data_IF_600433475128
#
_entry.id   IF_600433475128
#
_cell.length_a   1.000
_cell.length_b   1.000
_cell.length_c   1.000
_cell.angle_alpha   90.00
_cell.angle_beta   90.00
_cell.angle_gamma   90.00
#
_symmetry.space_group_name_H-M   'P 1'
#
loop_
_entity.id
_entity.type
_entity.pdbx_description
1 polymer ?
#
# COMPACT_ATOMS: atom_id res chain seq x y z
N UNK A 1 6.09 18.66 21.63
CA UNK A 1 5.81 17.82 20.88
C UNK A 1 4.28 17.70 20.65
N UNK A 2 3.79 18.21 20.44
CA UNK A 2 1.76 18.07 21.07
C UNK A 2 1.39 16.46 19.71
N UNK A 3 0.84 15.38 20.66
CA UNK A 3 0.45 14.52 20.12
C UNK A 3 -0.84 14.98 19.52
N UNK A 4 -0.67 14.12 18.06
CA UNK A 4 -1.77 14.24 17.28
C UNK A 4 -3.14 13.49 17.68
N UNK A 5 -4.51 13.82 18.12
CA UNK A 5 -5.62 13.31 18.44
C UNK A 5 -6.25 12.63 17.02
N UNK A 6 -5.92 11.63 16.75
CA UNK A 6 -6.61 10.61 15.44
C UNK A 6 -8.32 11.04 15.61
N UNK A 7 -8.38 10.56 14.38
CA UNK A 7 -9.91 10.41 14.26
C UNK A 7 -10.51 9.18 14.65
N UNK A 8 -10.21 8.61 15.71
CA UNK A 8 -10.45 6.85 16.19
C UNK A 8 -10.32 7.25 17.97
N UNK A 9 -9.64 8.13 17.87
CA UNK A 9 -9.78 8.40 19.67
C UNK A 9 -8.45 8.15 20.36
N UNK A 10 -7.48 7.73 19.37
CA UNK A 10 -6.31 7.26 20.10
C UNK A 10 -5.07 8.24 19.96
N UNK A 11 -4.27 8.46 20.81
CA UNK A 11 -2.90 9.55 20.81
C UNK A 11 -1.64 8.82 20.25
N UNK A 12 -1.30 9.62 19.41
CA UNK A 12 0.29 9.07 18.60
C UNK A 12 1.20 10.10 19.17
N UNK A 13 2.11 9.72 18.35
CA UNK A 13 3.45 10.16 18.18
C UNK A 13 3.37 11.20 17.25
N UNK A 14 3.97 12.41 17.76
CA UNK A 14 3.60 13.73 16.79
C UNK A 14 5.37 13.90 15.73
N UNK A 15 4.69 13.46 14.19
CA UNK A 15 5.87 14.36 13.33
C UNK A 15 4.75 14.67 12.44
N UNK A 16 4.48 15.92 12.74
CA UNK A 16 3.14 16.81 11.79
C UNK A 16 3.26 16.32 10.25
N UNK A 17 1.95 15.95 10.33
CA UNK A 17 0.91 15.60 8.58
C UNK A 17 0.11 16.24 8.93
N UNK A 18 -0.58 16.95 7.38
CA UNK A 18 -1.67 16.95 7.35
C UNK A 18 -2.65 15.96 6.74
N UNK A 19 -3.76 15.89 7.29
CA UNK A 19 -5.04 14.86 6.42
C UNK A 19 -5.38 15.73 5.49
N UNK A 20 -5.97 14.75 4.29
CA UNK A 20 -5.78 15.19 2.83
C UNK A 20 -7.13 14.24 2.48
N UNK A 21 -8.13 14.44 2.36
CA UNK A 21 -9.60 14.01 1.42
C UNK A 21 -9.13 14.23 0.02
N UNK A 22 -9.66 13.62 -1.03
CA UNK A 22 -9.49 13.92 -2.35
C UNK A 22 -10.93 13.06 -2.55
N UNK A 23 -12.10 14.17 -3.34
CA UNK A 23 -13.49 13.58 -3.18
C UNK A 23 -13.06 12.53 -4.48
N UNK A 24 -14.09 11.58 -4.71
CA UNK A 24 -14.42 10.49 -5.58
C UNK A 24 -16.27 9.91 -5.83
N UNK A 25 -16.24 9.25 -6.71
CA UNK A 25 -18.08 9.47 -6.45
C UNK A 25 -18.33 8.34 -5.36
N UNK A 26 -17.90 7.53 -4.76
CA UNK A 26 -18.69 6.76 -3.19
C UNK A 26 -17.64 7.24 -2.29
N UNK A 27 -17.48 8.79 -2.51
CA UNK A 27 -17.01 9.36 -0.88
C UNK A 27 -15.78 10.26 -0.89
N UNK A 28 -14.85 9.29 -0.52
CA UNK A 28 -13.41 10.45 -0.52
C UNK A 28 -12.31 9.03 -0.16
N UNK A 29 -10.86 9.39 -1.14
CA UNK A 29 -9.99 8.91 -0.25
C UNK A 29 -9.36 9.97 0.44
N UNK A 30 -8.76 9.06 1.96
CA UNK A 30 -7.90 9.81 2.75
C UNK A 30 -6.43 9.54 2.85
N UNK A 31 -5.99 10.67 3.29
CA UNK A 31 -4.36 10.20 3.14
C UNK A 31 -3.86 11.39 3.84
N UNK A 32 -2.34 11.32 4.09
CA UNK A 32 -1.58 11.82 5.09
C UNK A 32 -0.48 12.49 4.23
N UNK A 33 -0.08 14.26 4.64
CA UNK A 33 0.19 15.05 3.55
C UNK A 33 1.66 15.22 4.51
N UNK A 34 3.20 14.84 4.50
CA UNK A 34 3.99 14.84 5.10
C UNK A 34 5.02 16.24 4.76
N UNK A 35 5.80 16.78 5.19
CA UNK A 35 6.39 17.69 4.74
C UNK A 35 5.16 19.42 3.48
N UNK A 36 6.44 19.84 2.84
CA UNK A 36 5.93 21.32 2.06
C UNK A 36 5.03 21.20 1.27
N UNK A 37 3.49 21.96 1.18
CA UNK A 37 2.54 21.57 0.73
C UNK A 37 2.79 22.30 -1.09
N UNK A 38 3.52 22.92 -1.10
CA UNK A 38 3.79 23.95 -2.07
C UNK A 38 4.75 22.99 -3.05
N UNK A 39 5.42 21.96 -2.56
CA UNK A 39 6.21 21.06 -3.58
C UNK A 39 4.97 19.82 -4.61
N UNK A 40 5.31 19.23 -5.35
CA UNK A 40 4.30 18.25 -5.50
C UNK A 40 4.69 16.97 -4.33
N UNK A 41 3.95 16.01 -4.02
CA UNK A 41 4.49 15.14 -3.19
C UNK A 41 4.53 14.19 -4.47
N UNK A 42 6.06 13.48 -3.82
CA UNK A 42 6.07 11.88 -3.84
C UNK A 42 4.52 11.10 -3.05
N UNK A 43 4.19 10.29 -3.85
CA UNK A 43 3.09 9.43 -3.59
C UNK A 43 3.65 7.65 -2.70
N UNK A 44 2.57 7.93 -1.83
CA UNK A 44 2.79 6.70 -1.10
C UNK A 44 1.92 5.96 -1.06
N UNK A 45 1.94 4.67 -1.69
CA UNK A 45 0.98 3.84 -1.52
C UNK A 45 0.93 2.45 -0.61
N UNK A 46 0.11 1.75 0.02
CA UNK A 46 0.22 0.60 1.00
C UNK A 46 0.42 -0.87 0.89
N UNK A 47 0.67 -1.74 1.19
CA UNK A 47 0.77 -2.88 1.06
C UNK A 47 -1.38 -3.41 1.46
N UNK A 48 -1.40 -4.81 0.63
CA UNK A 48 -2.77 -5.26 1.19
C UNK A 48 -3.22 -5.32 2.64
N UNK A 49 -4.58 -4.83 3.20
CA UNK A 49 -4.86 -4.91 4.26
C UNK A 49 -4.29 -3.75 5.02
N UNK A 50 -3.12 -2.90 4.62
CA UNK A 50 -2.41 -1.66 5.64
C UNK A 50 -3.22 -0.60 5.45
N UNK A 51 -2.70 0.36 5.81
CA UNK A 51 -3.04 1.62 5.39
C UNK A 51 -2.13 2.52 5.27
N UNK A 52 -2.07 4.09 5.35
CA UNK A 52 -1.51 5.09 5.22
C UNK A 52 -0.43 5.44 6.47
N UNK A 53 -0.49 4.43 7.37
CA UNK A 53 0.25 4.48 8.44
C UNK A 53 1.46 4.02 8.54
N UNK A 54 1.42 2.63 7.84
CA UNK A 54 2.64 1.77 6.89
C UNK A 54 3.93 2.63 6.85
N UNK A 55 3.93 4.01 6.65
CA UNK A 55 5.35 5.09 6.58
C UNK A 55 5.25 6.03 7.47
N UNK A 56 4.51 5.81 8.58
CA UNK A 56 4.50 6.74 9.60
C UNK A 56 5.97 6.51 10.36
N UNK A 57 6.87 5.25 10.31
CA UNK A 57 8.06 5.59 10.60
C UNK A 57 8.92 5.83 9.89
N UNK A 58 9.05 5.90 8.11
CA UNK A 58 9.23 6.54 6.75
C UNK A 58 9.36 7.96 6.99
N UNK A 59 8.24 8.51 6.46
CA UNK A 59 7.72 9.89 6.24
C UNK A 59 8.62 10.78 6.86
N UNK A 60 8.51 10.78 8.49
CA UNK A 60 8.98 12.01 8.69
C UNK A 60 10.82 12.23 8.38
N UNK A 61 11.09 10.87 8.57
CA UNK A 61 12.75 10.68 7.48
C UNK A 61 12.88 11.53 6.28
N UNK A 62 12.13 11.38 5.40
CA UNK A 62 11.79 11.75 4.36
C UNK A 62 11.73 13.36 4.33
N UNK A 63 10.63 13.68 4.77
CA UNK A 63 10.22 14.96 5.40
C UNK A 63 11.31 15.71 5.68
N UNK A 64 12.31 15.37 6.84
CA UNK A 64 13.36 16.45 7.27
C UNK A 64 14.21 16.10 6.29
N UNK A 65 14.53 15.41 5.13
CA UNK A 65 15.62 16.21 4.13
C UNK A 65 14.65 16.74 2.95
N UNK A 66 13.81 17.01 2.83
CA UNK A 66 12.75 18.33 2.46
C UNK A 66 11.62 17.44 1.02
N UNK A 67 11.89 16.09 1.29
CA UNK A 67 10.86 15.72 0.56
C UNK A 67 9.67 15.83 0.74
N UNK A 68 8.51 16.23 -0.38
CA UNK A 68 6.91 16.25 0.37
C UNK A 68 6.51 14.91 -0.03
N UNK A 69 5.54 14.25 0.95
CA UNK A 69 4.70 12.65 0.66
C UNK A 69 3.26 12.48 0.76
N UNK A 70 3.14 12.58 0.09
CA UNK A 70 1.24 12.21 0.32
C UNK A 70 0.92 10.51 0.02
N UNK A 71 1.03 9.72 1.70
CA UNK A 71 0.78 8.54 1.95
C UNK A 71 -0.85 8.56 1.52
N UNK A 72 -1.56 7.86 0.99
CA UNK A 72 -2.41 7.74 0.30
C UNK A 72 -3.36 5.94 1.38
N UNK A 73 -4.63 6.38 1.78
CA UNK A 73 -5.58 5.00 2.04
C UNK A 73 -6.17 4.60 0.91
N UNK A 74 -6.31 3.45 0.55
CA UNK A 74 -6.54 2.78 -0.99
C UNK A 74 -8.30 2.94 -0.06
N UNK A 75 -9.18 2.93 -1.04
CA UNK A 75 -10.65 2.80 -0.82
C UNK A 75 -10.74 1.01 -0.20
N UNK A 76 -11.53 1.30 0.79
CA UNK A 76 -11.85 0.09 1.88
C UNK A 76 -11.28 -0.28 2.81
N UNK A 77 -9.48 1.05 3.05
CA UNK A 77 -8.44 0.62 3.76
C UNK A 77 -8.91 1.99 4.94
N UNK A 78 -8.16 2.00 5.70
CA UNK A 78 -7.64 3.27 6.66
C UNK A 78 -8.98 4.06 6.86
N UNK A 79 -8.41 5.88 6.74
CA UNK A 79 -10.25 6.40 7.05
C UNK A 79 -10.60 6.61 5.37
N UNK A 80 -10.13 5.69 4.33
CA UNK A 80 -10.66 6.02 2.56
C UNK A 80 -12.39 5.55 3.03
N UNK A 81 -13.20 5.87 2.22
CA UNK A 81 -14.77 5.49 1.53
C UNK A 81 -14.32 4.14 1.16
N UNK A 82 -15.35 3.39 1.69
CA UNK A 82 -15.68 1.82 1.16
C UNK A 82 -15.95 2.08 -0.29
N UNK A 83 -16.11 1.02 -1.23
CA UNK A 83 -16.65 1.15 -2.19
C UNK A 83 -18.23 0.68 -1.99
N UNK A 84 -19.40 0.97 -3.05
CA UNK A 84 -20.62 0.80 -2.72
C UNK A 84 -20.89 -0.52 -2.40
N UNK A 85 -22.20 -1.02 -2.07
CA UNK A 85 -22.21 -2.46 -1.98
C UNK A 85 -22.79 -3.29 -3.17
N UNK A 86 -22.47 -4.47 -3.28
CA UNK A 86 -22.36 -4.89 -4.44
C UNK A 86 -21.18 -4.48 -5.44
N UNK A 87 -19.89 -3.85 -5.08
CA UNK A 87 -19.04 -3.86 -5.69
C UNK A 87 -17.91 -4.59 -5.22
N UNK A 88 -17.06 -5.36 -5.94
CA UNK A 88 -15.66 -6.43 -5.64
C UNK A 88 -14.90 -5.00 -5.78
N UNK A 89 -13.31 -5.33 -4.58
CA UNK A 89 -12.33 -4.81 -5.06
C UNK A 89 -11.15 -5.67 -6.04
N UNK A 90 -11.10 -5.21 -6.88
CA UNK A 90 -9.93 -5.83 -8.10
C UNK A 90 -8.73 -4.85 -7.77
N UNK A 91 -7.86 -5.53 -6.55
CA UNK A 91 -6.55 -4.59 -5.73
C UNK A 91 -6.13 -3.77 -7.26
N UNK A 92 -5.78 -4.67 -7.97
CA UNK A 92 -4.32 -4.10 -8.73
C UNK A 92 -4.78 -3.12 -9.44
N UNK A 93 -6.21 -3.51 -10.34
CA UNK A 93 -6.80 -2.67 -11.87
C UNK A 93 -7.42 -1.18 -10.85
N UNK A 94 -8.55 -1.34 -9.83
CA UNK A 94 -8.83 -0.71 -8.76
C UNK A 94 -7.87 0.56 -8.23
N UNK A 95 -6.31 -0.19 -7.73
CA UNK A 95 -5.47 0.34 -7.44
C UNK A 95 -4.41 1.04 -8.52
N UNK A 96 -4.36 1.19 -9.74
CA UNK A 96 -4.40 1.62 -10.86
C UNK A 96 -5.18 2.85 -11.45
N UNK A 97 -6.75 2.86 -10.97
CA UNK A 97 -7.67 3.59 -10.97
C UNK A 97 -7.93 4.72 -10.25
N UNK A 98 -7.76 4.50 -8.87
CA UNK A 98 -7.11 4.99 -7.99
C UNK A 98 -6.01 6.35 -8.08
N UNK A 99 -4.80 5.68 -8.64
CA UNK A 99 -3.89 6.60 -8.82
C UNK A 99 -4.35 7.39 -9.89
N UNK A 100 -4.82 6.72 -10.75
CA UNK A 100 -5.20 7.59 -11.80
C UNK A 100 -5.96 9.19 -11.34
N UNK A 101 -7.03 9.06 -10.78
CA UNK A 101 -8.14 9.51 -9.69
C UNK A 101 -7.07 10.52 -9.19
N UNK A 102 -6.23 10.04 -8.21
CA UNK A 102 -5.24 10.90 -7.22
C UNK A 102 -4.49 12.09 -8.54
N UNK A 103 -4.12 11.37 -9.45
CA UNK A 103 -3.02 12.39 -10.24
C UNK A 103 -3.80 13.80 -10.97
N UNK A 104 -5.01 13.14 -11.86
CA UNK A 104 -5.90 14.16 -12.54
C UNK A 104 -6.37 14.91 -11.50
N UNK A 105 -6.80 14.71 -9.80
CA UNK A 105 -7.19 15.30 -9.39
C UNK A 105 -6.23 16.93 -9.10
N UNK A 106 -4.93 16.52 -8.67
CA UNK A 106 -4.05 17.47 -8.65
C UNK A 106 -3.88 17.87 -9.98
N UNK A 107 -3.70 17.18 -10.90
CA UNK A 107 -3.36 17.54 -12.33
C UNK A 107 -1.45 17.58 -12.46
N UNK A 108 -0.95 16.94 -11.60
CA UNK A 108 0.34 16.53 -11.59
C UNK A 108 0.73 15.32 -13.45
N UNK A 109 1.88 15.55 -13.40
CA UNK A 109 2.49 15.28 -15.09
C UNK A 109 3.87 14.45 -14.80
N UNK A 110 4.64 14.90 -13.29
CA UNK A 110 6.01 14.13 -12.77
C UNK A 110 5.45 13.46 -11.75
N UNK A 111 4.94 12.11 -11.57
CA UNK A 111 4.91 11.65 -10.75
C UNK A 111 5.88 11.03 -10.35
N UNK A 112 6.05 10.90 -9.10
CA UNK A 112 7.51 10.20 -8.09
C UNK A 112 6.41 9.25 -7.40
N UNK A 113 6.32 7.89 -7.30
CA UNK A 113 5.69 6.62 -6.81
C UNK A 113 6.59 6.26 -5.06
N UNK A 114 6.32 5.89 -4.45
CA UNK A 114 7.11 4.69 -3.49
C UNK A 114 5.33 4.14 -3.09
N UNK A 115 5.78 2.42 -3.26
CA UNK A 115 4.73 1.58 -2.74
C UNK A 115 5.80 0.58 -2.25
N UNK A 116 4.60 0.03 -1.36
CA UNK A 116 5.03 -0.99 -0.68
C UNK A 116 4.01 -2.36 -0.80
N UNK A 117 4.39 -4.30 -1.31
CA UNK A 117 3.85 -4.96 -1.88
C UNK A 117 2.61 -4.31 -2.67
N UNK A 118 1.44 -4.78 -2.03
CA UNK A 118 0.33 -4.29 -3.23
C UNK A 118 0.76 -2.70 -4.07
N UNK A 119 1.00 -1.78 -3.10
CA UNK A 119 1.14 -0.48 -3.68
C UNK A 119 2.56 -0.51 -4.15
N UNK A 120 3.51 -1.56 -3.94
CA UNK A 120 4.76 -1.46 -5.18
C UNK A 120 4.41 -2.01 -6.63
N UNK A 121 3.28 -3.23 -6.85
CA UNK A 121 2.95 -3.69 -7.86
C UNK A 121 1.81 -2.90 -8.67
N UNK A 122 0.92 -1.66 -7.52
CA UNK A 122 0.14 -0.65 -8.35
C UNK A 122 1.13 0.27 -8.94
N UNK A 123 2.41 0.93 -8.57
CA UNK A 123 3.37 1.37 -9.19
C UNK A 123 3.81 1.46 -9.87
N UNK A 124 4.42 -0.31 -10.28
CA UNK A 124 4.65 -0.91 -11.19
C UNK A 124 3.84 -0.44 -12.79
N UNK A 125 2.64 -1.46 -12.14
CA UNK A 125 1.27 -1.09 -13.37
C UNK A 125 1.20 0.15 -14.07
N UNK A 126 1.21 1.26 -12.97
CA UNK A 126 1.10 2.51 -13.31
C UNK A 126 2.41 3.29 -14.03
N UNK A 127 3.56 3.01 -13.74
CA UNK A 127 5.02 3.40 -14.44
C UNK A 127 4.76 2.36 -16.25
N UNK A 128 3.95 1.13 -16.05
CA UNK A 128 4.32 0.65 -17.46
C UNK A 128 2.85 1.11 -18.20
N UNK A 129 1.89 1.98 -17.86
CA UNK A 129 0.68 1.91 -18.47
C UNK A 129 0.92 3.89 -18.72
N UNK A 130 1.11 4.66 -18.02
CA UNK A 130 1.56 5.55 -17.91
C UNK A 130 2.91 6.27 -18.03
N UNK A 131 3.66 5.67 -18.78
CA UNK A 131 5.64 5.91 -18.73
C UNK A 131 5.89 7.12 -18.92
N UNK A 132 5.19 7.95 -19.72
CA UNK A 132 5.25 9.77 -19.87
C UNK A 132 4.89 10.56 -18.29
N UNK A 133 4.35 10.05 -17.81
CA UNK A 133 3.73 10.61 -16.25
C UNK A 133 4.88 10.44 -15.32
N UNK A 134 5.90 9.52 -15.21
CA UNK A 134 6.33 8.87 -14.01
C UNK A 134 7.64 8.78 -14.30
N UNK A 135 8.51 9.51 -13.37
CA UNK A 135 9.66 10.15 -13.63
C UNK A 135 10.51 8.88 -12.58
N UNK A 136 10.55 8.95 -11.28
CA UNK A 136 11.07 8.09 -10.55
C UNK A 136 9.85 6.77 -9.60
N UNK A 137 9.96 5.27 -9.39
CA UNK A 137 9.19 4.73 -8.48
C UNK A 137 10.42 3.91 -7.69
N UNK A 138 9.91 3.70 -6.49
CA UNK A 138 10.40 2.54 -5.51
C UNK A 138 9.48 1.79 -5.04
N UNK A 139 10.10 0.53 -5.19
CA UNK A 139 9.19 -0.80 -5.04
C UNK A 139 9.93 -1.28 -3.74
N UNK A 140 9.06 -1.40 -2.51
CA UNK A 140 9.34 -2.12 -1.37
C UNK A 140 8.67 -3.52 -1.23
N UNK A 141 9.68 -4.25 -1.21
CA UNK A 141 9.65 -5.54 -1.10
C UNK A 141 8.63 -6.28 -2.08
N UNK A 142 8.46 -5.92 -3.32
CA UNK A 142 7.74 -6.59 -4.02
C UNK A 142 8.55 -6.02 -5.54
N UNK A 143 8.44 -6.79 -6.75
CA UNK A 143 9.13 -6.48 -8.33
C UNK A 143 7.74 -6.08 -9.09
N UNK A 144 6.63 -6.73 -8.80
CA UNK A 144 5.72 -6.72 -9.61
C UNK A 144 4.14 -7.02 -9.15
N UNK A 145 3.39 -7.08 -9.77
CA UNK A 145 1.82 -7.35 -9.37
C UNK A 145 2.11 -8.90 -9.34
N UNK A 146 1.17 -10.17 -8.12
CA UNK A 146 1.89 -10.86 -7.87
C UNK A 146 1.42 -11.96 -9.48
N UNK A 147 2.27 -12.61 -9.27
CA UNK A 147 2.27 -13.65 -10.64
C UNK A 147 1.47 -15.14 -10.33
N UNK A 148 1.03 -15.57 -11.13
CA UNK A 148 -0.01 -16.94 -10.94
C UNK A 148 -0.11 -17.83 -12.02
N UNK A 149 0.40 -18.98 -12.70
CA UNK A 149 0.04 -19.89 -13.44
C UNK A 149 -1.55 -19.99 -13.77
N UNK A 150 -1.85 -19.92 -14.95
CA UNK A 150 -3.25 -19.51 -15.28
C UNK A 150 -4.18 -20.87 -14.55
N UNK A 151 -3.40 -22.29 -14.25
CA UNK A 151 -4.45 -23.47 -13.43
C UNK A 151 -4.43 -22.43 -12.25
N UNK A 152 -3.76 -21.91 -11.53
CA UNK A 152 -3.97 -21.73 -10.21
C UNK A 152 -5.13 -20.00 -10.16
N UNK A 153 -4.74 -19.59 -10.92
CA UNK A 153 -6.17 -18.61 -10.96
C UNK A 153 -7.47 -18.81 -11.46
N UNK A 154 -7.50 -19.88 -12.58
CA UNK A 154 -8.67 -20.20 -12.91
C UNK A 154 -9.07 -21.36 -11.37
N UNK A 155 -8.51 -21.90 -10.84
CA UNK A 155 -9.06 -22.64 -9.76
C UNK A 155 -9.15 -21.89 -8.33
N UNK A 156 -9.02 -19.93 -8.56
CA UNK A 156 -9.13 -19.48 -7.45
C UNK A 156 -10.63 -18.39 -7.71
N UNK A 157 -11.08 -18.75 -8.85
CA UNK A 157 -12.05 -17.33 -9.55
C UNK A 157 -13.07 -17.88 -8.93
N UNK A 158 -14.08 -19.13 -9.02
CA UNK A 158 -15.45 -19.81 -8.88
C UNK A 158 -15.04 -19.26 -7.00
N UNK A 159 -14.61 -20.25 -6.54
CA UNK A 159 -14.62 -19.77 -5.17
C UNK A 159 -14.53 -18.62 -4.38
N UNK A 160 -13.75 -17.84 -4.97
CA UNK A 160 -13.88 -15.97 -4.87
C UNK A 160 -14.97 -15.14 -4.74
N UNK A 161 -15.47 -15.60 -6.26
CA UNK A 161 -17.02 -15.24 -6.62
C UNK A 161 -17.99 -15.31 -5.32
N UNK A 162 -18.07 -16.56 -4.86
CA UNK A 162 -18.84 -17.42 -3.67
C UNK A 162 -19.06 -16.91 -2.65
N UNK A 163 -17.76 -16.70 -2.53
CA UNK A 163 -17.76 -16.07 -1.30
C UNK A 163 -17.29 -14.41 -1.24
N UNK A 164 -17.92 -13.73 -2.26
CA UNK A 164 -18.27 -12.88 -2.05
C UNK A 164 -19.43 -12.61 -1.81
N UNK A 165 -20.57 -13.18 -2.26
CA UNK A 165 -21.77 -13.56 -1.78
C UNK A 165 -21.98 -13.69 -0.19
N UNK A 166 -21.42 -14.67 0.18
CA UNK A 166 -21.16 -15.01 1.90
C UNK A 166 -21.23 -12.86 2.56
N UNK A 167 -19.92 -12.12 2.09
CA UNK A 167 -19.74 -11.23 2.59
C UNK A 167 -20.73 -10.13 2.26
N UNK A 168 -21.30 -9.79 1.24
CA UNK A 168 -22.56 -9.18 0.69
C UNK A 168 -23.76 -9.28 1.89
N UNK A 169 -23.69 -10.91 2.05
CA UNK A 169 -25.31 -10.92 3.13
C UNK A 169 -24.89 -10.73 4.12
N UNK A 170 -23.55 -10.09 4.73
CA UNK A 170 -23.46 -9.30 5.65
C UNK A 170 -23.81 -8.55 6.38
N UNK A 171 -24.75 -7.78 7.56
CA UNK A 171 -25.03 -6.73 7.85
C UNK A 171 -23.98 -6.31 8.81
N UNK A 172 -24.11 -4.71 9.14
CA UNK A 172 -23.21 -4.50 9.89
C UNK A 172 -23.53 -4.52 11.38
N UNK A 173 -24.62 -5.42 11.87
CA UNK A 173 -24.61 -5.93 13.35
C UNK A 173 -23.68 -6.79 13.61
N UNK A 174 -23.44 -7.50 12.62
CA UNK A 174 -22.30 -8.84 12.07
C UNK A 174 -21.05 -8.66 12.06
N UNK A 175 -20.38 -7.22 12.58
CA UNK A 175 -19.11 -6.66 12.52
C UNK A 175 -18.76 -6.96 14.05
N UNK A 176 -17.48 -7.52 14.09
CA UNK A 176 -17.25 -7.81 15.41
C UNK A 176 -16.47 -6.57 15.97
N UNK A 177 -16.54 -6.53 17.40
CA UNK A 177 -15.47 -5.90 17.71
C UNK A 177 -14.44 -6.29 18.98
N UNK A 178 -13.71 -5.72 19.24
CA UNK A 178 -12.21 -6.02 20.23
C UNK A 178 -11.99 -5.01 21.26
N UNK A 179 -11.06 -5.38 22.45
CA UNK A 179 -10.42 -4.84 22.99
C UNK A 179 -8.84 -3.80 21.93
N UNK A 180 -8.33 -2.79 22.41
CA UNK A 180 -7.32 -2.90 22.25
C UNK A 180 -6.15 -3.98 21.62
N UNK A 181 -6.01 -4.70 22.79
CA UNK A 181 -5.31 -5.19 22.84
C UNK A 181 -5.10 -6.74 22.42
N UNK A 182 -6.63 -6.66 22.03
CA UNK A 182 -7.30 -8.13 20.88
C UNK A 182 -7.20 -7.49 19.81
N UNK A 183 -7.37 -6.43 19.01
CA UNK A 183 -6.58 -6.03 18.03
C UNK A 183 -5.21 -6.24 17.30
N UNK A 184 -4.73 -5.61 18.39
CA UNK A 184 -2.99 -5.65 18.64
C UNK A 184 -2.63 -6.93 17.95
N UNK A 185 -2.96 -8.29 18.85
CA UNK A 185 -2.70 -9.77 19.00
C UNK A 185 -3.04 -10.43 17.43
N UNK A 186 -4.65 -9.93 17.24
CA UNK A 186 -5.60 -9.89 15.57
C UNK A 186 -4.32 -9.79 14.70
N UNK A 187 -3.54 -8.52 14.75
CA UNK A 187 -2.98 -7.53 13.95
C UNK A 187 -1.44 -8.63 13.25
N UNK A 188 -0.80 -9.11 14.63
CA UNK A 188 0.62 -9.44 14.95
C UNK A 188 0.54 -10.77 14.43
N UNK A 189 -0.21 -11.48 14.86
CA UNK A 189 -0.82 -13.45 13.96
C UNK A 189 -1.31 -12.91 12.87
N UNK A 190 -1.88 -12.03 11.85
CA UNK A 190 -1.74 -11.94 10.61
C UNK A 190 -1.17 -11.52 9.67
N UNK A 191 -0.35 -10.69 10.44
CA UNK A 191 1.33 -10.22 9.57
C UNK A 191 2.26 -11.58 10.14
N UNK A 192 1.98 -12.92 10.74
CA UNK A 192 3.09 -13.97 10.65
C UNK A 192 4.55 -13.57 11.06
N UNK A 193 3.99 -12.60 11.76
CA UNK A 193 5.76 -12.27 12.45
C UNK A 193 6.58 -11.03 11.07
N UNK A 194 5.94 -10.21 10.14
CA UNK A 194 6.24 -9.61 8.70
C UNK A 194 6.69 -7.77 9.95
N UNK A 195 5.30 -8.01 11.07
CA UNK A 195 5.04 -6.94 11.92
C UNK A 195 5.04 -7.06 13.50
N UNK A 196 5.66 -6.11 13.49
CA UNK A 196 6.45 -6.63 15.32
C UNK A 196 4.89 -5.36 16.00
N UNK A 197 4.84 -5.68 17.34
CA UNK A 197 4.15 -5.24 18.24
C UNK A 197 3.39 -3.70 17.52
N UNK A 198 4.68 -3.29 17.67
CA UNK A 198 4.71 -1.82 17.75
C UNK A 198 4.62 -0.81 16.35
N UNK A 199 4.18 -2.30 15.12
CA UNK A 199 4.43 -1.49 13.84
C UNK A 199 3.01 -1.64 13.91
N UNK A 200 2.26 -2.60 14.37
CA UNK A 200 0.57 -2.94 14.45
C UNK A 200 -0.15 -2.01 15.24
N UNK A 201 0.38 -1.48 16.67
CA UNK A 201 0.20 0.01 16.52
C UNK A 201 0.06 0.90 16.09
N UNK A 202 1.31 1.52 15.33
CA UNK A 202 1.19 2.29 14.37
C UNK A 202 0.72 1.74 13.17
N UNK A 203 -0.18 0.31 12.11
CA UNK A 203 -1.29 0.16 11.43
C UNK A 203 -2.37 0.84 12.21
N UNK A 204 -2.44 0.21 13.56
CA UNK A 204 -4.01 0.22 14.16
C UNK A 204 -4.49 1.78 14.29
N UNK A 205 -3.90 2.76 14.51
CA UNK A 205 -3.81 4.39 14.84
C UNK A 205 -4.58 4.63 13.36
N UNK A 206 -4.84 4.28 12.08
CA UNK A 206 -5.70 4.22 11.26
C UNK A 206 -6.63 2.45 10.29
N UNK A 207 -6.10 1.76 11.43
CA UNK A 207 -7.30 0.64 11.08
C UNK A 207 -8.10 0.34 12.19
N UNK A 208 -8.66 0.58 13.35
CA UNK A 208 -8.97 0.99 13.89
C UNK A 208 -10.29 2.31 14.48
N UNK A 209 -11.56 1.87 14.31
CA UNK A 209 -12.39 3.06 15.18
C UNK A 209 -13.44 2.53 16.11
N UNK A 210 -14.08 3.41 17.14
CA UNK A 210 -14.46 3.40 18.23
C UNK A 210 -15.73 2.12 17.69
N UNK A 211 -16.03 1.10 18.57
CA UNK A 211 -17.28 0.21 18.50
C UNK A 211 -18.69 0.80 18.98
N UNK A 212 -19.28 0.41 19.17
CA UNK A 212 -20.84 0.41 19.23
C UNK A 212 -20.94 0.10 21.04
N UNK A 213 -19.70 -0.83 21.45
CA UNK A 213 -19.47 -1.48 22.91
C UNK A 213 -18.45 -0.27 23.30
N UNK A 214 -18.81 0.54 24.47
CA UNK A 214 -17.53 1.25 24.84
C UNK A 214 -16.41 0.88 25.71
N UNK A 215 -15.25 0.90 25.44
CA UNK A 215 -14.09 0.35 25.41
C UNK A 215 -13.08 -0.45 24.45
N UNK A 216 -14.29 -0.91 23.30
CA UNK A 216 -13.65 -1.42 22.33
C UNK A 216 -13.65 -1.31 20.76
N UNK A 217 -13.54 -1.60 19.57
CA UNK A 217 -12.96 -1.09 18.32
C UNK A 217 -13.35 -2.27 17.37
N UNK A 218 -13.67 -1.78 16.46
CA UNK A 218 -13.40 -2.46 15.19
C UNK A 218 -12.79 -1.97 14.02
N UNK A 219 -12.46 -2.89 13.11
CA UNK A 219 -11.49 -2.51 11.84
C UNK A 219 -12.20 -1.85 11.08
N UNK A 220 -11.35 -0.81 10.30
CA UNK A 220 -11.78 0.38 9.69
C UNK A 220 -12.00 0.07 7.97
N UNK A 221 -11.01 -0.97 7.85
CA UNK A 221 -10.81 -2.19 6.74
C UNK A 221 -12.11 -2.76 6.07
N UNK A 222 -12.50 -2.43 5.23
CA UNK A 222 -13.78 -3.74 4.32
C UNK A 222 -13.52 -4.77 4.45
N UNK A 223 -14.26 -5.50 4.72
CA UNK A 223 -13.75 -7.65 5.11
C UNK A 223 -13.88 -7.54 3.37
N UNK A 224 -14.93 -7.31 2.40
CA UNK A 224 -14.62 -7.24 1.52
C UNK A 224 -13.04 -7.84 0.75
N UNK A 225 -12.24 -6.70 1.38
CA UNK A 225 -10.74 -6.91 1.05
C UNK A 225 -10.01 -8.46 0.77
N UNK A 226 -10.53 -8.87 1.86
CA UNK A 226 -9.86 -10.48 1.83
C UNK A 226 -10.05 -11.58 0.53
N UNK A 227 -11.50 -10.94 -0.03
CA UNK A 227 -11.62 -11.60 -1.68
C UNK A 227 -10.93 -11.13 -2.63
N UNK A 228 -9.65 -10.22 -2.36
CA UNK A 228 -8.74 -9.73 -3.68
C UNK A 228 -8.54 -11.13 -5.03
N UNK A 229 -8.73 -12.26 -4.91
CA UNK A 229 -8.42 -13.07 -5.58
C UNK A 229 -8.54 -13.17 -7.05
N UNK A 230 -9.21 -12.05 -7.24
CA UNK A 230 -9.49 -11.87 -8.83
C UNK A 230 -8.35 -11.00 -9.26
N UNK A 231 -7.90 -10.91 -10.76
CA UNK A 231 -6.83 -10.15 -11.48
C UNK A 231 -5.44 -10.57 -11.00
N UNK A 232 -4.66 -11.54 -10.91
CA UNK A 232 -3.69 -11.99 -10.34
C UNK A 232 -2.96 -12.08 -12.23
N UNK A 233 -1.91 -11.88 -12.40
CA UNK A 233 -1.21 -11.80 -13.54
C UNK A 233 -0.26 -13.23 -14.40
N UNK A 234 -0.73 -13.66 -15.55
CA UNK A 234 0.73 -14.37 -15.94
C UNK A 234 2.32 -14.07 -15.81
N UNK A 235 2.76 -14.91 -16.01
CA UNK A 235 4.08 -14.21 -16.06
C UNK A 235 4.53 -13.68 -16.95
N UNK A 236 3.64 -13.71 -18.75
CA UNK A 236 3.36 -13.12 -19.72
C UNK A 236 3.48 -11.65 -19.83
N UNK A 237 2.25 -11.67 -18.99
CA UNK A 237 1.67 -10.35 -18.62
C UNK A 237 2.25 -9.51 -18.09
N UNK A 238 2.87 -10.11 -17.01
CA UNK A 238 4.01 -9.15 -16.13
C UNK A 238 5.05 -8.86 -16.86
N UNK A 239 5.47 -9.70 -17.63
CA UNK A 239 7.03 -9.07 -18.51
C UNK A 239 6.48 -8.29 -19.84
N UNK A 240 5.28 -8.24 -20.22
CA UNK A 240 5.07 -6.83 -21.21
C UNK A 240 4.60 -5.53 -20.08
N UNK A 241 4.06 -5.91 -19.20
CA UNK A 241 4.13 -4.44 -18.56
C UNK A 241 5.63 -4.14 -18.19
N UNK A 242 6.41 -5.01 -18.09
CA UNK A 242 7.52 -4.66 -17.14
C UNK A 242 8.28 -4.14 -17.95
N UNK A 243 8.28 -4.61 -19.50
CA UNK A 243 9.21 -3.82 -20.53
C UNK A 243 8.82 -2.25 -21.23
N UNK A 244 7.99 -1.87 -20.52
CA UNK A 244 7.08 -0.64 -20.98
C UNK A 244 7.46 0.54 -20.05
N UNK A 245 8.23 0.20 -18.83
CA UNK A 245 8.65 1.21 -17.50
C UNK A 245 9.86 2.12 -18.06
N UNK A 246 9.99 2.55 -18.50
CA UNK A 246 11.15 3.58 -19.04
C UNK A 246 11.66 4.73 -17.72
N UNK A 247 11.03 5.06 -16.45
CA UNK A 247 11.89 6.11 -15.62
C UNK A 247 12.36 5.24 -15.08
N UNK A 248 13.12 6.29 -13.71
CA UNK A 248 14.33 5.58 -13.05
C UNK A 248 13.49 4.32 -11.93
N UNK A 249 13.60 3.44 -11.25
CA UNK A 249 13.55 2.92 -10.69
C UNK A 249 14.77 1.91 -9.53
N UNK A 250 13.38 2.11 -8.48
CA UNK A 250 14.36 1.78 -6.89
C UNK A 250 13.84 0.17 -6.61
N UNK A 251 14.25 -0.78 -6.35
CA UNK A 251 13.67 -1.98 -5.72
C UNK A 251 14.70 -2.20 -4.50
N UNK A 252 13.18 -1.92 -3.76
CA UNK A 252 14.12 -2.89 -2.30
C UNK A 252 14.09 -4.36 -1.76
N UNK A 253 14.68 -5.27 -1.61
CA UNK A 253 13.77 -6.38 -1.14
C UNK A 253 14.76 -6.97 0.11
N UNK A 254 13.76 -7.22 1.47
CA UNK A 254 13.95 -7.96 2.72
C UNK A 254 14.51 -9.35 2.60
N UNK A 255 14.97 -9.35 3.27
CA UNK A 255 16.07 -10.79 3.71
C UNK A 255 14.91 -11.88 4.38
N UNK A 256 14.04 -11.22 5.20
CA UNK A 256 13.45 -12.45 5.53
C UNK A 256 11.85 -12.16 5.14
N UNK A 257 11.47 -12.14 4.10
CA UNK A 257 10.12 -12.32 2.97
C UNK A 257 9.27 -12.98 2.92
N UNK A 258 8.28 -13.41 3.15
CA UNK A 258 7.22 -14.71 3.02
C UNK A 258 6.94 -14.48 1.91
N UNK A 259 7.52 -15.87 1.64
CA UNK A 259 7.47 -16.35 -0.36
C UNK A 259 5.93 -16.58 -0.80
N UNK A 260 5.35 -15.56 -0.82
CA UNK A 260 4.16 -15.71 -1.95
C UNK A 260 4.23 -15.95 -3.18
N UNK A 261 5.21 -15.52 -3.95
CA UNK A 261 5.31 -16.05 -5.26
C UNK A 261 6.24 -16.85 -5.56
N UNK A 262 6.74 -17.13 -6.98
CA UNK A 262 7.69 -18.47 -7.18
C UNK A 262 9.22 -17.22 -7.52
N UNK A 263 10.30 -18.01 -6.74
CA UNK A 263 11.63 -16.76 -6.62
C UNK A 263 12.13 -16.24 -7.84
N UNK A 264 12.22 -17.14 -8.60
CA UNK A 264 12.21 -16.76 -9.98
C UNK A 264 11.79 -15.97 -11.03
N UNK A 265 10.84 -15.80 -10.62
CA UNK A 265 9.31 -14.83 -11.43
C UNK A 265 10.05 -13.52 -11.00
N UNK A 266 10.36 -13.24 -9.20
CA UNK A 266 10.99 -11.69 -8.56
C UNK A 266 12.48 -11.10 -9.52
N UNK A 267 13.15 -12.20 -10.09
CA UNK A 267 14.70 -11.41 -10.76
C UNK A 267 14.73 -11.13 -12.56
N UNK A 268 13.42 -12.47 -12.81
CA UNK A 268 13.50 -12.60 -14.35
C UNK A 268 12.47 -10.89 -14.42
N UNK A 269 11.49 -10.93 -13.62
CA UNK A 269 10.73 -9.30 -13.61
C UNK A 269 11.88 -8.20 -13.45
N UNK A 270 12.56 -7.76 -12.97
CA UNK A 270 13.60 -6.74 -12.69
C UNK A 270 14.43 -6.86 -13.64
N UNK A 271 15.14 -8.25 -14.20
CA UNK A 271 16.05 -8.01 -15.77
C UNK A 271 15.18 -7.06 -16.53
N UNK A 272 14.03 -7.81 -16.77
CA UNK A 272 12.83 -7.57 -17.73
C UNK A 272 12.84 -5.69 -17.36
N UNK A 273 12.99 -5.63 -16.61
CA UNK A 273 12.72 -3.64 -16.70
C UNK A 273 13.85 -2.58 -16.73
N UNK A 274 15.20 -3.37 -16.23
CA UNK A 274 16.36 -3.01 -16.92
C UNK A 274 16.19 -2.76 -18.11
N UNK A 275 16.24 -3.89 -19.01
CA UNK A 275 16.55 -3.49 -20.79
C UNK A 275 15.72 -2.19 -21.18
N UNK A 276 14.43 -1.71 -20.17
CA UNK A 276 13.98 -0.37 -21.05
C UNK A 276 14.07 0.79 -19.97
N UNK A 277 14.16 0.45 -18.45
CA UNK A 277 14.34 1.49 -17.69
C UNK A 277 15.01 2.45 -17.84
N UNK A 278 15.12 3.87 -17.50
CA UNK A 278 16.39 4.70 -17.53
C UNK A 278 17.56 4.38 -16.37
N UNK A 279 16.79 3.91 -15.67
CA UNK A 279 17.68 3.40 -14.45
C UNK A 279 17.30 1.99 -13.75
N UNK A 280 18.13 1.04 -13.23
CA UNK A 280 17.36 0.47 -12.40
C UNK A 280 18.65 0.25 -11.09
N UNK A 281 17.84 0.75 -9.51
CA UNK A 281 19.07 0.49 -8.28
C UNK A 281 18.24 -1.09 -7.62
N UNK A 282 19.30 -1.79 -7.44
CA UNK A 282 18.43 -3.16 -6.43
C UNK A 282 19.46 -3.28 -4.99
N UNK A 283 18.09 -3.50 -4.18
CA UNK A 283 19.25 -3.37 -2.81
C UNK A 283 18.69 -4.65 -2.41
N UNK A 284 19.25 -5.55 -1.57
CA UNK A 284 18.90 -5.75 -0.85
C UNK A 284 18.95 -6.04 1.15
N UNK A 285 18.31 -5.30 1.92
CA UNK A 285 18.20 -5.63 2.71
C UNK A 285 17.60 -6.46 4.27
N UNK A 286 18.39 -6.26 5.39
CA UNK A 286 18.10 -7.09 6.70
C UNK A 286 16.82 -6.52 6.92
N UNK A 287 15.37 -7.43 6.99
CA UNK A 287 14.26 -7.30 7.78
C UNK A 287 13.38 -7.93 6.86
N UNK A 288 12.46 -7.80 7.83
CA UNK A 288 10.81 -8.61 6.87
C UNK A 288 10.12 -7.78 6.02
N UNK A 289 9.34 -8.36 5.60
CA UNK A 289 8.63 -7.72 4.04
C UNK A 289 7.80 -6.39 4.65
N UNK A 290 7.57 -5.85 5.85
CA UNK A 290 7.66 -4.64 6.50
C UNK A 290 8.43 -3.64 6.98
N UNK A 291 10.12 -3.83 5.88
CA UNK A 291 11.18 -3.04 7.04
C UNK A 291 11.19 -1.84 6.78
N UNK A 292 10.22 -1.09 5.68
CA UNK A 292 10.20 0.24 6.02
C UNK A 292 9.40 0.83 7.26
N UNK A 293 8.56 -0.07 7.71
CA UNK A 293 7.64 0.36 9.01
C UNK A 293 8.16 0.06 10.09
N UNK A 294 8.72 -1.55 10.16
CA UNK A 294 9.73 -1.57 11.17
C UNK A 294 10.86 -1.38 11.69
N UNK A 295 11.70 -0.87 10.39
CA UNK A 295 13.09 -0.27 10.61
C UNK A 295 13.57 0.49 9.77
N UNK A 296 12.25 1.75 9.43
CA UNK A 296 12.34 2.89 8.63
C UNK A 296 14.09 3.47 8.40
N UNK A 297 15.03 3.41 9.37
CA UNK A 297 15.82 4.23 9.12
C UNK A 297 17.08 3.38 8.12
N UNK A 298 16.85 2.14 8.20
CA UNK A 298 17.89 1.11 7.25
C UNK A 298 17.26 1.61 5.85
N UNK A 299 15.99 1.66 5.41
CA UNK A 299 15.70 1.58 4.31
C UNK A 299 15.71 3.00 3.50
N UNK A 300 15.44 4.74 4.82
CA UNK A 300 15.49 5.86 4.25
C UNK A 300 16.88 6.58 3.72
N UNK A 301 17.65 6.42 3.88
CA UNK A 301 19.20 6.73 3.67
C UNK A 301 18.69 6.19 1.99
N UNK A 302 18.84 5.11 1.63
CA UNK A 302 18.70 4.32 0.53
C UNK A 302 17.38 5.20 -0.41
N UNK A 303 16.22 5.58 -0.15
CA UNK A 303 15.32 6.04 -0.85
C UNK A 303 15.95 7.50 -0.82
N UNK A 304 16.23 8.01 -0.22
CA UNK A 304 16.61 9.53 -0.01
C UNK A 304 17.39 9.77 -0.31
N UNK A 305 18.21 9.13 -1.14
CA UNK A 305 19.66 8.70 -2.04
C UNK A 305 18.95 9.18 -3.39
N UNK A 306 18.10 8.04 -3.57
CA UNK A 306 17.42 7.91 -5.13
C UNK A 306 16.85 9.14 -5.25
N UNK A 307 15.96 9.73 -4.57
CA UNK A 307 14.88 10.75 -4.69
C UNK A 307 15.45 11.47 -5.15
N UNK A 308 16.67 12.13 -4.27
CA UNK A 308 17.51 13.50 -4.31
C UNK A 308 18.77 13.21 -5.36
N UNK A 309 18.77 12.36 -5.84
CA UNK A 309 20.44 11.79 -6.22
C UNK A 309 19.89 11.97 -7.89
#
# INVERSE_FOLDING_TARGET
MSKVTLQNGHEGASNYFEETKIPVPWGHISGKWWGDRSRQPVIGIHGWQDNSSTFDNLAPLLAQKGVSFLCVDLPGHGFSSHLPPGVEYYLWWDGVHFLRRIVRHFGWKDVTLIGHSLGGGISFLYASIYPEEVSKYVSIDIASPSVRSPQKQIASIGPAIDRFFDYEAKTADMTPYYTYEDMVDIMEEAHKGSVDRAGCEVLLRRGMKPAYKEGCFMFTRDPRLKLAALGFFTLDQAMEFASRITCEVLNIKADKTLRLDNPEYYDLILDKIEESAEKLERHLVEGTHHVHLTDAARVAPIIINFLLG
#
